data_IF_419970191095
#
_entry.id   IF_419970191095
#
_cell.length_a   1.000
_cell.length_b   1.000
_cell.length_c   1.000
_cell.angle_alpha   90.00
_cell.angle_beta   90.00
_cell.angle_gamma   90.00
#
_symmetry.space_group_name_H-M   'P 1'
#
loop_
_entity.id
_entity.type
_entity.pdbx_description
1 polymer ?
#
# COMPACT_ATOMS: atom_id res chain seq x y z
N UNK A 1 30.28 3.02 13.76
CA UNK A 1 29.26 3.27 12.68
C UNK A 1 27.84 2.50 13.05
N UNK A 2 26.47 2.93 12.71
CA UNK A 2 25.67 2.00 13.12
C UNK A 2 25.49 0.80 11.82
N UNK A 3 24.75 0.00 12.06
CA UNK A 3 24.94 -0.94 11.66
C UNK A 3 23.78 -1.62 10.39
N UNK A 4 24.16 -2.78 9.69
CA UNK A 4 22.69 -2.74 8.82
C UNK A 4 21.19 -2.70 10.04
N UNK A 5 21.35 -3.86 10.99
CA UNK A 5 20.37 -3.78 11.88
C UNK A 5 19.51 -2.64 12.08
N UNK A 6 20.39 -2.00 12.40
CA UNK A 6 19.88 -0.44 13.02
C UNK A 6 19.13 0.57 11.83
N UNK A 7 19.73 0.35 10.67
CA UNK A 7 18.79 0.52 9.74
C UNK A 7 17.31 -0.07 9.25
N UNK A 8 17.82 -1.53 9.24
CA UNK A 8 16.04 -2.39 9.13
C UNK A 8 15.38 -2.11 10.05
N UNK A 9 15.58 -1.71 11.52
CA UNK A 9 14.95 -1.31 12.73
C UNK A 9 14.27 0.51 12.33
N UNK A 10 14.88 1.33 11.72
CA UNK A 10 14.54 2.86 11.73
C UNK A 10 13.50 2.97 10.98
N UNK A 11 13.29 2.00 9.21
CA UNK A 11 12.48 1.83 8.83
C UNK A 11 11.35 0.80 9.15
N UNK A 12 11.47 0.65 10.07
CA UNK A 12 10.24 -1.12 10.61
C UNK A 12 9.95 -1.45 9.15
N UNK A 13 11.00 -2.27 8.72
CA UNK A 13 10.71 -3.39 7.67
C UNK A 13 9.71 -4.18 7.88
N UNK A 14 9.71 -4.76 8.79
CA UNK A 14 8.11 -5.84 9.23
C UNK A 14 6.87 -5.10 8.08
N UNK A 15 7.03 -4.10 8.82
CA UNK A 15 5.72 -3.21 8.31
C UNK A 15 5.53 -2.90 6.60
N UNK A 16 6.38 -3.42 5.91
CA UNK A 16 6.34 -3.16 4.31
C UNK A 16 5.23 -4.53 3.97
N UNK A 17 4.56 -5.28 5.26
CA UNK A 17 3.73 -6.38 5.06
C UNK A 17 2.40 -5.43 4.47
N UNK A 18 2.51 -4.47 4.85
CA UNK A 18 1.10 -3.70 4.62
C UNK A 18 0.53 -3.36 2.95
N UNK A 19 1.73 -2.72 2.24
CA UNK A 19 1.45 -2.09 1.39
C UNK A 19 2.05 -2.92 -0.50
N UNK A 20 3.11 -4.30 0.64
CA UNK A 20 3.91 -4.88 -0.65
C UNK A 20 2.57 -6.25 -1.33
N UNK A 21 1.59 -6.49 -0.55
CA UNK A 21 0.36 -7.85 -1.12
C UNK A 21 -0.29 -6.46 -2.22
N UNK A 22 -0.81 -5.24 -1.97
CA UNK A 22 -1.21 -4.69 -2.85
C UNK A 22 -0.41 -4.47 -4.11
N UNK A 23 1.02 -4.06 -3.92
CA UNK A 23 2.05 -4.18 -5.32
C UNK A 23 1.87 -4.94 -5.99
N UNK A 24 1.97 -6.26 -5.38
CA UNK A 24 2.16 -7.64 -5.89
C UNK A 24 0.08 -7.69 -6.52
N UNK A 25 -0.68 -7.43 -6.08
CA UNK A 25 -2.11 -7.01 -6.99
C UNK A 25 -1.92 -6.70 -7.88
N UNK A 26 -1.15 -5.41 -7.95
CA UNK A 26 -1.58 -4.67 -8.99
C UNK A 26 -0.23 -4.81 -10.47
N UNK A 27 0.87 -5.42 -9.76
CA UNK A 27 1.73 -6.27 -10.62
C UNK A 27 0.95 -7.11 -11.54
N UNK A 28 0.66 -8.46 -10.79
CA UNK A 28 -0.08 -8.99 -11.51
C UNK A 28 -1.01 -9.01 -12.74
N UNK A 29 -1.98 -7.90 -12.12
CA UNK A 29 -3.06 -7.44 -12.89
C UNK A 29 -2.77 -6.91 -13.91
N UNK A 30 -1.58 -6.19 -14.33
CA UNK A 30 -0.91 -5.76 -15.49
C UNK A 30 -0.80 -6.87 -16.17
N UNK A 31 0.19 -7.90 -15.56
CA UNK A 31 0.74 -9.02 -16.23
C UNK A 31 -0.39 -9.59 -17.02
N UNK A 32 -1.57 -9.96 -16.56
CA UNK A 32 -2.94 -11.03 -17.00
C UNK A 32 -3.06 -9.69 -18.41
N UNK A 33 -3.54 -8.31 -17.85
CA UNK A 33 -4.19 -7.33 -19.29
C UNK A 33 -2.58 -7.22 -20.41
N UNK A 34 -1.38 -7.37 -19.81
CA UNK A 34 -0.08 -7.70 -20.94
C UNK A 34 -0.17 -8.75 -21.71
N UNK A 35 -0.73 -9.74 -20.97
CA UNK A 35 -0.80 -11.03 -21.55
C UNK A 35 -2.04 -11.43 -22.87
N UNK A 36 -3.60 -11.08 -21.81
CA UNK A 36 -4.39 -10.48 -23.21
C UNK A 36 -3.64 -9.76 -24.12
N UNK A 37 -3.80 -8.33 -24.13
CA UNK A 37 -3.46 -7.30 -25.56
C UNK A 37 -1.85 -8.37 -26.18
N UNK A 38 -1.26 -9.28 -26.13
CA UNK A 38 -0.82 -9.63 -27.23
C UNK A 38 -0.78 -10.91 -27.63
N UNK A 39 -1.74 -11.52 -27.18
CA UNK A 39 -3.03 -12.50 -27.78
C UNK A 39 -3.67 -12.19 -29.13
N UNK A 40 -4.18 -10.71 -28.33
CA UNK A 40 -5.23 -10.01 -29.84
C UNK A 40 -4.54 -9.69 -30.66
N UNK A 41 -2.95 -8.98 -30.69
CA UNK A 41 -2.38 -8.61 -31.75
C UNK A 41 -1.54 -9.74 -32.65
N UNK A 42 -1.73 -10.88 -32.20
CA UNK A 42 -1.17 -12.01 -32.82
C UNK A 42 -2.48 -12.62 -34.04
N UNK A 43 -3.69 -12.33 -33.29
CA UNK A 43 -4.86 -13.51 -34.51
C UNK A 43 -4.63 -12.33 -35.41
N UNK A 44 -5.10 -13.29 -36.60
CA UNK A 44 -5.87 -12.77 -37.83
C UNK A 44 -7.35 -11.91 -37.53
N UNK A 45 -7.76 -10.91 -38.34
CA UNK A 45 -9.03 -10.34 -38.10
C UNK A 45 -9.73 -10.88 -38.44
N UNK A 46 -10.80 -11.96 -37.75
CA UNK A 46 -11.92 -12.64 -37.89
C UNK A 46 -12.93 -12.43 -37.04
N UNK A 47 -14.21 -11.65 -37.70
CA UNK A 47 -15.08 -11.01 -37.48
C UNK A 47 -16.24 -11.98 -36.14
N UNK A 48 -15.92 -13.44 -36.79
CA UNK A 48 -17.18 -14.29 -35.78
C UNK A 48 -16.28 -15.10 -35.13
N UNK A 49 -15.44 -15.51 -34.45
CA UNK A 49 -14.76 -16.75 -34.16
C UNK A 49 -14.64 -16.54 -32.70
N UNK A 50 -15.52 -17.44 -31.81
CA UNK A 50 -15.33 -16.81 -30.28
C UNK A 50 -13.94 -16.45 -29.46
N UNK A 51 -14.29 -15.75 -28.11
CA UNK A 51 -13.29 -15.61 -27.27
C UNK A 51 -11.58 -16.43 -27.63
N UNK A 52 -10.24 -15.78 -28.15
CA UNK A 52 -9.33 -17.02 -28.21
C UNK A 52 -9.16 -17.04 -26.50
N UNK A 53 -8.77 -18.37 -26.64
CA UNK A 53 -8.18 -19.17 -25.48
C UNK A 53 -6.85 -18.75 -25.13
N UNK A 54 -6.55 -17.62 -24.11
CA UNK A 54 -5.12 -17.58 -23.86
C UNK A 54 -4.20 -18.56 -23.72
N UNK A 55 -2.91 -18.49 -24.98
CA UNK A 55 -2.20 -19.31 -24.89
C UNK A 55 -0.43 -18.95 -24.19
N UNK A 56 -0.68 -18.12 -23.67
CA UNK A 56 0.30 -17.38 -22.76
C UNK A 56 -0.09 -17.58 -21.95
N UNK A 57 0.45 -18.35 -20.59
CA UNK A 57 -0.18 -18.38 -19.35
C UNK A 57 0.86 -16.88 -18.71
N UNK A 58 0.18 -16.22 -17.64
CA UNK A 58 0.43 -15.48 -16.74
C UNK A 58 1.63 -15.58 -16.25
N UNK A 59 2.38 -16.74 -15.82
CA UNK A 59 3.54 -17.22 -15.22
C UNK A 59 4.68 -17.04 -16.42
N UNK A 60 4.17 -17.76 -17.28
CA UNK A 60 5.24 -17.49 -18.69
C UNK A 60 5.37 -16.15 -19.03
N UNK A 61 4.37 -15.31 -19.20
CA UNK A 61 4.62 -13.70 -19.57
C UNK A 61 5.34 -13.27 -18.25
N UNK A 62 5.15 -13.48 -17.20
CA UNK A 62 6.13 -12.95 -16.25
C UNK A 62 7.73 -13.54 -16.83
N UNK A 63 7.83 -14.46 -16.84
CA UNK A 63 9.18 -15.48 -16.80
C UNK A 63 9.77 -14.52 -17.77
N UNK A 64 9.48 -14.76 -18.94
CA UNK A 64 9.96 -14.22 -20.19
C UNK A 64 9.98 -12.50 -20.49
N UNK A 65 9.26 -11.77 -19.82
CA UNK A 65 9.04 -10.93 -20.27
C UNK A 65 9.28 -9.55 -19.13
N UNK A 66 8.68 -10.18 -17.81
CA UNK A 66 8.39 -9.20 -16.60
C UNK A 66 9.23 -9.48 -15.63
N UNK A 67 9.93 -10.26 -15.31
CA UNK A 67 10.64 -10.81 -14.10
C UNK A 67 11.79 -9.64 -13.78
N UNK A 68 12.63 -8.73 -14.69
CA UNK A 68 13.21 -7.78 -14.11
C UNK A 68 12.35 -6.62 -13.40
N UNK A 69 11.14 -6.47 -14.75
CA UNK A 69 10.00 -4.74 -14.16
C UNK A 69 9.70 -5.99 -12.37
N UNK A 70 9.54 -6.68 -12.18
CA UNK A 70 8.70 -7.46 -10.87
C UNK A 70 9.75 -6.84 -9.87
N UNK A 71 11.15 -7.44 -10.07
CA UNK A 71 12.07 -6.94 -9.13
C UNK A 71 12.71 -5.39 -8.81
N UNK A 72 12.42 -5.07 -10.03
CA UNK A 72 12.12 -3.50 -10.23
C UNK A 72 11.04 -2.52 -9.47
N UNK A 73 10.34 -3.37 -9.31
CA UNK A 73 8.75 -2.82 -8.54
C UNK A 73 9.08 -3.00 -6.95
N UNK A 74 9.30 -4.64 -6.71
CA UNK A 74 9.87 -4.49 -5.50
C UNK A 74 10.65 -3.62 -4.71
N UNK A 75 11.98 -3.43 -5.24
CA UNK A 75 13.06 -2.75 -4.81
C UNK A 75 12.32 -0.87 -5.30
N UNK A 76 11.47 -0.75 -5.67
CA UNK A 76 10.53 0.67 -5.79
C UNK A 76 10.01 0.60 -4.25
N UNK A 77 9.32 -0.34 -3.81
CA UNK A 77 8.38 -0.31 -2.72
C UNK A 77 9.34 -0.58 -1.47
N UNK A 78 10.66 -1.33 -1.52
CA UNK A 78 11.42 -0.89 -0.36
C UNK A 78 11.96 0.18 -0.16
N UNK A 79 12.93 0.75 -1.49
CA UNK A 79 13.24 2.20 -1.25
C UNK A 79 12.42 3.20 -1.09
N UNK A 80 10.92 3.36 -1.82
CA UNK A 80 10.24 4.41 -1.66
C UNK A 80 9.63 4.77 0.23
N UNK A 81 9.23 3.60 0.63
CA UNK A 81 9.02 2.82 2.00
C UNK A 81 10.51 2.95 3.17
N UNK A 82 11.46 2.65 2.73
CA UNK A 82 12.63 2.74 3.95
C UNK A 82 12.84 4.54 3.06
N UNK A 83 12.53 5.87 2.60
CA UNK A 83 12.26 7.10 2.43
C UNK A 83 11.50 7.29 3.38
N UNK A 84 10.28 7.10 3.23
CA UNK A 84 9.35 7.90 4.14
C UNK A 84 9.21 7.14 4.89
N UNK A 85 9.90 6.17 5.83
CA UNK A 85 9.95 5.79 7.50
C UNK A 85 11.30 6.48 7.89
N UNK A 86 12.38 6.57 7.11
CA UNK A 86 13.66 7.74 7.66
C UNK A 86 13.73 8.70 7.17
N UNK A 87 12.81 9.41 7.17
CA UNK A 87 12.45 10.81 6.75
C UNK A 87 11.69 11.06 7.71
N UNK A 88 10.32 10.74 8.45
CA UNK A 88 9.52 10.69 9.19
C UNK A 88 10.37 10.58 10.07
N UNK A 89 11.17 9.77 10.54
CA UNK A 89 11.99 9.80 12.01
C UNK A 89 13.09 10.94 12.09
N UNK A 90 13.05 11.13 10.88
CA UNK A 90 14.50 12.47 11.03
C UNK A 90 13.87 13.99 11.62
N UNK A 91 12.91 13.85 10.14
CA UNK A 91 11.69 15.15 10.46
C UNK A 91 11.06 15.25 12.30
N UNK A 92 10.53 13.81 12.66
CA UNK A 92 9.81 13.66 13.85
C UNK A 92 10.87 13.57 15.25
N UNK A 93 12.14 13.59 15.14
CA UNK A 93 12.66 13.63 15.64
C UNK A 93 12.81 14.07 17.50
N UNK A 94 12.46 15.70 17.46
CA UNK A 94 12.75 16.37 18.47
C UNK A 94 11.05 15.74 19.42
N UNK A 95 9.69 15.49 18.31
CA UNK A 95 8.93 14.96 18.96
C UNK A 95 8.90 13.73 19.89
N UNK A 96 9.48 12.72 19.11
CA UNK A 96 10.08 11.66 19.53
C UNK A 96 10.33 11.30 20.60
N UNK A 97 12.06 12.77 21.04
CA UNK A 97 12.78 12.50 21.95
C UNK A 97 11.86 12.93 23.21
N UNK A 98 10.64 13.42 23.09
CA UNK A 98 9.87 13.83 24.00
C UNK A 98 8.71 12.93 24.39
N UNK A 99 8.18 11.98 23.58
CA UNK A 99 7.73 10.99 23.76
C UNK A 99 8.04 9.76 24.80
N UNK A 100 7.60 8.94 25.68
CA UNK A 100 7.73 8.29 26.60
C UNK A 100 8.00 6.95 25.08
N UNK A 101 7.15 6.78 24.76
CA UNK A 101 6.70 5.72 23.70
C UNK A 101 8.15 5.44 22.28
N UNK A 102 8.34 6.85 21.98
CA UNK A 102 8.64 7.01 20.98
C UNK A 102 10.44 7.55 21.39
N UNK A 103 10.93 7.62 22.63
CA UNK A 103 12.38 8.03 22.92
C UNK A 103 13.53 7.20 22.71
N UNK A 104 12.86 5.96 22.55
CA UNK A 104 13.46 4.71 22.59
C UNK A 104 13.97 4.34 21.03
N UNK A 105 13.62 5.31 19.93
CA UNK A 105 13.80 5.32 18.47
C UNK A 105 15.44 5.50 18.37
N UNK A 106 15.97 4.74 16.95
CA UNK A 106 17.30 4.96 16.36
C UNK A 106 17.46 6.34 16.70
N UNK A 107 16.80 7.42 16.21
CA UNK A 107 17.69 8.99 16.40
C UNK A 107 17.78 9.33 17.54
N UNK A 108 16.50 9.45 18.35
CA UNK A 108 16.73 9.70 20.10
C UNK A 108 17.53 9.75 20.44
N UNK A 109 17.50 8.10 20.54
CA UNK A 109 18.51 7.36 21.70
C UNK A 109 19.74 7.55 20.80
N UNK A 110 20.04 8.35 19.90
CA UNK A 110 21.45 7.84 19.38
C UNK A 110 22.24 7.21 18.17
N UNK A 111 21.93 6.36 18.41
CA UNK A 111 22.28 5.14 17.26
C UNK A 111 22.47 5.44 16.15
N UNK A 112 21.32 6.44 15.71
CA UNK A 112 22.11 7.26 14.40
C UNK A 112 21.75 8.02 14.33
N UNK A 113 22.54 8.84 13.82
CA UNK A 113 22.98 10.65 13.89
C UNK A 113 21.60 10.96 12.48
N UNK A 114 21.27 12.41 13.34
CA UNK A 114 20.45 13.18 11.67
C UNK A 114 20.70 12.77 10.56
N UNK A 115 22.13 12.95 10.59
CA UNK A 115 23.16 13.54 9.22
C UNK A 115 23.06 12.42 8.75
N UNK A 116 22.95 11.20 8.85
CA UNK A 116 22.45 9.66 8.13
C UNK A 116 21.58 9.33 8.15
N UNK A 117 20.94 9.55 8.94
CA UNK A 117 19.44 9.49 8.52
C UNK A 117 18.28 10.29 7.35
N UNK A 118 19.23 11.97 7.18
CA UNK A 118 19.04 12.18 6.47
C UNK A 118 19.90 11.85 5.09
N UNK A 119 20.89 11.74 4.65
CA UNK A 119 21.57 11.09 3.84
C UNK A 119 20.94 9.46 3.20
N UNK A 120 20.66 8.73 4.41
CA UNK A 120 19.45 7.22 4.01
C UNK A 120 18.64 7.82 3.48
N UNK A 121 17.78 9.02 3.84
CA UNK A 121 16.44 8.82 3.04
C UNK A 121 16.85 9.56 1.53
N UNK A 122 17.84 10.32 1.45
CA UNK A 122 18.11 11.15 0.36
C UNK A 122 18.72 9.74 -0.44
N UNK A 123 19.52 8.75 -0.26
CA UNK A 123 20.19 7.57 -0.97
C UNK A 123 18.66 6.31 -1.50
N UNK A 124 17.85 6.22 -0.29
CA UNK A 124 16.56 5.69 -0.86
C UNK A 124 15.79 6.57 -1.79
N UNK A 125 15.73 7.75 -1.78
CA UNK A 125 15.15 8.10 -3.09
C UNK A 125 15.32 8.37 -4.36
N UNK A 126 16.91 8.43 -4.45
CA UNK A 126 17.64 8.66 -5.86
C UNK A 126 17.49 7.10 -6.38
N UNK A 127 17.71 6.06 -5.51
CA UNK A 127 17.82 4.33 -5.71
C UNK A 127 16.40 4.30 -6.39
N UNK A 128 15.27 4.85 -6.00
CA UNK A 128 13.52 4.91 -6.49
C UNK A 128 13.27 5.21 -7.33
N UNK A 129 13.86 6.58 -8.03
CA UNK A 129 13.97 7.08 -9.18
C UNK A 129 14.64 6.07 -9.84
N UNK A 130 16.34 6.16 -9.72
CA UNK A 130 16.63 5.31 -10.55
C UNK A 130 15.73 3.60 -10.96
N UNK A 131 15.38 3.02 -10.03
CA UNK A 131 14.45 1.64 -10.09
C UNK A 131 13.71 2.20 -11.48
N UNK A 132 13.02 3.41 -10.86
CA UNK A 132 11.22 3.66 -12.29
C UNK A 132 11.68 4.14 -13.53
N UNK A 133 13.33 4.76 -13.75
CA UNK A 133 13.85 5.20 -15.06
C UNK A 133 14.22 4.05 -15.85
N UNK A 134 14.44 2.37 -15.19
CA UNK A 134 14.68 1.49 -15.54
C UNK A 134 13.32 0.56 -15.75
N UNK A 135 12.30 0.92 -15.18
CA UNK A 135 10.79 0.34 -15.50
C UNK A 135 10.26 1.06 -16.50
N UNK A 136 9.57 2.21 -16.81
CA UNK A 136 9.10 2.70 -17.81
C UNK A 136 9.14 3.88 -18.06
N UNK A 137 9.10 5.26 -18.96
CA UNK A 137 9.11 6.27 -19.06
C UNK A 137 7.74 7.09 -17.98
N UNK A 138 6.64 6.34 -17.71
CA UNK A 138 5.70 7.23 -17.14
C UNK A 138 5.89 6.50 -15.52
N UNK A 139 6.25 5.53 -15.63
CA UNK A 139 6.93 5.84 -14.29
C UNK A 139 7.67 6.19 -13.48
N UNK A 140 8.95 7.03 -14.31
CA UNK A 140 10.10 7.59 -14.13
C UNK A 140 9.53 9.66 -13.90
N UNK A 141 8.52 9.23 -15.04
CA UNK A 141 7.96 10.88 -14.95
C UNK A 141 6.95 11.15 -13.65
N UNK A 142 6.45 9.99 -13.37
CA UNK A 142 5.41 10.26 -12.00
C UNK A 142 6.47 10.12 -10.57
N UNK A 143 7.35 9.58 -10.90
CA UNK A 143 8.48 8.90 -9.70
C UNK A 143 8.57 10.48 -8.82
N UNK A 144 9.16 11.71 -9.06
CA UNK A 144 9.02 12.48 -8.14
C UNK A 144 7.90 13.15 -7.32
N UNK A 145 6.39 12.51 -7.98
CA UNK A 145 5.02 13.04 -7.62
C UNK A 145 5.11 12.17 -6.59
N UNK A 146 5.44 10.76 -6.83
CA UNK A 146 4.97 9.78 -5.59
C UNK A 146 5.88 10.32 -4.85
N UNK A 147 7.27 10.29 -4.44
CA UNK A 147 8.42 11.26 -3.90
C UNK A 147 7.83 12.16 -2.73
N UNK A 148 7.16 13.26 -3.37
CA UNK A 148 6.99 14.60 -2.87
C UNK A 148 5.52 13.65 -1.57
N UNK A 149 4.22 12.85 -2.17
CA UNK A 149 3.42 12.51 -1.68
C UNK A 149 3.58 11.88 -0.56
N UNK A 150 4.48 10.86 -0.76
CA UNK A 150 4.77 9.57 0.36
C UNK A 150 5.96 10.70 1.20
N UNK A 151 6.47 11.40 0.93
CA UNK A 151 7.37 12.27 1.92
C UNK A 151 6.93 13.21 2.64
N UNK A 152 5.82 13.95 1.83
CA UNK A 152 5.22 15.05 2.14
C UNK A 152 3.53 15.00 3.72
N UNK A 153 3.47 13.30 3.65
CA UNK A 153 2.60 12.91 4.80
C UNK A 153 3.56 13.10 6.08
N UNK A 154 4.77 13.01 6.15
CA UNK A 154 4.90 13.52 7.77
C UNK A 154 5.26 14.90 8.23
N UNK A 155 4.72 16.04 7.02
CA UNK A 155 4.84 16.80 8.20
C UNK A 155 3.40 17.01 8.09
N UNK A 156 2.32 16.65 7.00
CA UNK A 156 1.15 16.77 7.98
C UNK A 156 0.35 17.15 9.18
N UNK A 157 0.90 16.27 9.84
CA UNK A 157 0.38 16.14 11.36
C UNK A 157 0.75 17.40 11.85
N UNK A 158 1.32 18.58 11.54
CA UNK A 158 1.78 19.50 11.87
C UNK A 158 0.87 20.96 11.79
N UNK A 159 0.18 20.40 10.63
CA UNK A 159 -1.63 21.84 10.26
C UNK A 159 -2.27 21.18 10.21
N UNK A 160 -2.83 19.72 10.00
CA UNK A 160 -4.06 19.16 9.63
C UNK A 160 -4.17 17.59 9.79
N UNK A 161 -5.66 17.62 10.89
CA UNK A 161 -5.96 16.12 11.23
C UNK A 161 -5.98 15.21 9.97
N UNK A 162 -5.66 15.95 8.71
CA UNK A 162 -6.20 14.98 7.80
C UNK A 162 -4.89 14.01 7.16
N UNK A 163 -3.75 13.96 7.98
CA UNK A 163 -2.81 13.72 8.07
C UNK A 163 -2.92 12.09 8.14
N UNK A 164 -3.94 11.25 8.31
CA UNK A 164 -4.14 9.53 8.12
C UNK A 164 -4.33 9.32 6.63
N UNK A 165 -5.49 10.26 5.82
CA UNK A 165 -5.84 10.26 4.62
C UNK A 165 -4.72 10.34 3.63
N UNK A 166 -3.54 11.38 4.06
CA UNK A 166 -2.65 11.60 3.20
C UNK A 166 -1.26 10.46 3.17
N UNK A 167 -1.33 9.50 4.50
CA UNK A 167 -0.73 8.40 4.55
C UNK A 167 -1.49 7.28 3.84
N UNK A 168 -2.94 7.19 3.96
CA UNK A 168 -3.52 6.31 3.08
C UNK A 168 -3.45 6.60 1.74
N UNK A 169 -3.35 7.42 0.85
CA UNK A 169 -3.17 8.53 -0.69
C UNK A 169 -1.30 7.37 -0.61
N UNK A 170 -0.10 8.12 0.33
CA UNK A 170 0.65 7.62 -0.10
C UNK A 170 0.66 5.57 -0.32
N UNK A 171 0.16 5.34 0.54
CA UNK A 171 0.52 3.89 0.37
C UNK A 171 -0.84 3.53 -0.75
N UNK A 172 -1.18 3.84 -1.15
CA UNK A 172 -2.26 3.79 -2.15
C UNK A 172 -1.86 4.25 -3.74
N UNK A 173 -0.02 4.67 -4.08
CA UNK A 173 0.29 4.63 -5.34
C UNK A 173 0.76 3.06 -5.50
N UNK A 174 0.74 1.99 -4.54
CA UNK A 174 1.43 0.65 -4.46
C UNK A 174 0.70 -0.16 -5.62
N UNK A 175 -0.98 -0.64 -5.88
CA UNK A 175 -1.39 -0.94 -6.42
C UNK A 175 -1.53 -0.15 -8.17
N UNK A 176 -1.64 0.67 -8.33
CA UNK A 176 -1.57 1.39 -9.71
C UNK A 176 -0.01 1.69 -9.97
N UNK A 177 0.88 1.96 -8.98
CA UNK A 177 1.82 2.09 -9.69
C UNK A 177 2.74 0.82 -10.32
N UNK A 178 2.46 -0.29 -9.56
CA UNK A 178 2.88 -1.86 -9.72
C UNK A 178 1.94 -1.91 -11.33
N UNK A 179 0.81 -1.38 -11.06
CA UNK A 179 0.03 -1.52 -12.56
C UNK A 179 0.89 -1.20 -13.77
N UNK A 180 1.22 0.22 -13.82
CA UNK A 180 1.64 1.04 -14.05
C UNK A 180 3.25 0.51 -15.38
N UNK A 181 3.95 0.16 -14.01
CA UNK A 181 5.39 -1.12 -14.35
C UNK A 181 5.17 -1.32 -15.38
N UNK A 182 3.94 -2.67 -15.66
CA UNK A 182 3.72 -3.70 -16.71
C UNK A 182 3.21 -2.83 -18.13
N UNK A 183 2.44 -2.19 -17.74
CA UNK A 183 1.44 -1.65 -19.03
C UNK A 183 1.21 -0.24 -19.47
N UNK A 184 2.16 0.09 -18.71
CA UNK A 184 2.31 2.14 -19.00
C UNK A 184 1.09 2.70 -19.17
N UNK A 185 -0.34 2.37 -18.68
CA UNK A 185 -1.56 3.00 -19.12
C UNK A 185 -2.32 2.99 -17.75
N UNK A 186 -3.46 3.61 -17.28
CA UNK A 186 -4.11 3.68 -16.03
C UNK A 186 -5.52 2.76 -16.46
N UNK A 187 -5.59 2.22 -15.29
CA UNK A 187 -6.86 1.44 -15.73
C UNK A 187 -7.99 1.41 -14.52
N UNK A 188 -9.22 1.28 -14.71
CA UNK A 188 -10.11 1.36 -13.42
C UNK A 188 -9.94 0.24 -12.15
N UNK A 189 -9.51 -0.83 -12.61
CA UNK A 189 -9.59 -2.14 -11.30
C UNK A 189 -8.15 -1.60 -10.50
N UNK A 190 -6.95 -1.18 -10.87
CA UNK A 190 -6.03 -0.88 -9.93
C UNK A 190 -6.41 0.79 -9.19
N UNK A 191 -6.99 1.57 -9.66
CA UNK A 191 -7.69 2.73 -9.25
C UNK A 191 -8.43 2.35 -7.97
N UNK A 192 -9.53 1.05 -8.16
CA UNK A 192 -10.36 0.68 -7.23
C UNK A 192 -9.64 0.28 -6.14
N UNK A 193 -8.54 -0.70 -6.27
CA UNK A 193 -7.77 -0.84 -5.16
C UNK A 193 -6.67 -0.01 -4.49
N UNK A 194 -6.71 0.83 -5.44
CA UNK A 194 -5.90 2.48 -4.56
C UNK A 194 -7.04 3.17 -3.71
N UNK A 195 -8.31 3.56 -4.15
CA UNK A 195 -9.06 3.57 -3.40
C UNK A 195 -9.55 2.91 -1.91
N UNK A 196 -9.46 1.55 -2.10
CA UNK A 196 -9.80 0.31 -0.86
C UNK A 196 -8.37 0.64 -0.24
N UNK A 197 -7.09 0.84 -0.73
CA UNK A 197 -6.07 0.83 0.20
C UNK A 197 -5.75 2.68 0.66
N UNK A 198 -6.16 3.46 0.43
CA UNK A 198 -6.21 4.31 0.69
C UNK A 198 -7.48 4.25 2.35
N UNK A 199 -8.72 4.06 1.98
CA UNK A 199 -9.50 4.06 3.37
C UNK A 199 -9.64 2.86 4.16
N UNK A 200 -8.80 1.85 3.54
CA UNK A 200 -7.94 0.65 4.84
C UNK A 200 -6.90 1.63 5.23
N UNK A 201 -6.03 1.73 5.14
CA UNK A 201 -4.75 2.54 6.08
C UNK A 201 -4.77 3.77 6.84
N UNK A 202 -5.77 4.54 6.03
CA UNK A 202 -6.26 5.61 6.98
C UNK A 202 -6.83 5.43 8.17
N UNK A 203 -8.15 4.10 8.00
CA UNK A 203 -8.67 3.56 8.93
C UNK A 203 -7.66 2.74 10.21
N UNK A 204 -6.83 2.27 9.52
CA UNK A 204 -5.96 1.55 10.78
C UNK A 204 -5.03 2.59 11.79
N UNK A 205 -4.80 3.38 10.48
CA UNK A 205 -3.91 4.57 11.88
C UNK A 205 -4.37 5.33 12.26
N UNK A 206 -5.80 5.70 12.21
CA UNK A 206 -6.65 6.23 13.18
C UNK A 206 -6.63 5.52 14.29
N UNK A 207 -6.27 3.89 14.38
CA UNK A 207 -6.84 3.03 15.25
C UNK A 207 -5.22 3.35 16.14
N UNK A 208 -4.41 2.95 14.73
CA UNK A 208 -2.74 3.31 15.97
C UNK A 208 -2.39 4.44 16.98
N UNK A 209 -3.05 5.97 15.82
CA UNK A 209 -3.01 7.20 16.48
C UNK A 209 -3.57 7.33 17.78
N UNK A 210 -4.52 6.43 18.25
CA UNK A 210 -5.77 6.81 19.52
C UNK A 210 -4.32 6.87 20.79
N UNK A 211 -3.11 5.54 20.43
CA UNK A 211 -2.20 6.10 21.65
C UNK A 211 -1.82 7.09 21.81
N UNK A 212 -1.83 7.91 20.81
CA UNK A 212 -0.57 9.24 21.25
C UNK A 212 -1.59 10.55 21.14
N UNK A 213 -3.12 10.01 21.70
CA UNK A 213 -3.67 11.39 21.46
C UNK A 213 -3.48 12.50 22.62
N UNK A 214 -2.98 12.02 23.84
CA UNK A 214 -2.66 13.16 24.77
C UNK A 214 -1.42 13.22 24.72
N UNK A 215 -0.85 12.87 24.06
CA UNK A 215 0.64 13.56 23.09
C UNK A 215 0.86 14.56 22.76
N UNK A 216 -0.20 14.50 21.07
CA UNK A 216 -0.26 15.18 20.11
C UNK A 216 -1.12 16.25 21.06
N UNK A 217 -2.19 16.28 21.32
CA UNK A 217 -2.50 17.23 22.09
C UNK A 217 -1.71 18.41 22.78
N UNK A 218 -0.93 17.95 23.71
CA UNK A 218 0.01 18.83 24.21
C UNK A 218 0.66 19.23 23.82
N UNK A 219 1.76 18.48 22.31
CA UNK A 219 2.19 19.36 21.94
C UNK A 219 2.09 19.84 20.51
N UNK A 220 0.55 20.31 20.59
CA UNK A 220 -0.20 21.11 18.96
C UNK A 220 0.30 19.96 18.08
N UNK A 221 0.20 18.86 17.77
CA UNK A 221 0.39 18.02 17.03
C UNK A 221 -1.44 17.72 16.42
N UNK A 222 -1.72 17.56 15.39
CA UNK A 222 -3.05 17.60 14.09
C UNK A 222 -3.10 16.02 14.48
N UNK A 223 -4.04 15.54 14.84
CA UNK A 223 -4.87 13.77 14.02
C UNK A 223 -5.94 14.41 14.56
N UNK A 224 -6.86 12.93 13.96
CA UNK A 224 -8.21 12.64 14.20
C UNK A 224 -8.72 12.32 15.41
N UNK A 225 -7.84 11.37 16.46
CA UNK A 225 -7.77 11.63 17.85
C UNK A 225 -7.65 12.06 18.73
N UNK A 226 -6.92 13.10 18.51
CA UNK A 226 -6.27 14.27 19.13
C UNK A 226 -7.17 15.37 19.07
N UNK A 227 -7.84 15.86 17.54
CA UNK A 227 -8.81 17.21 17.34
C UNK A 227 -10.32 16.07 18.40
N UNK A 228 -10.44 15.50 17.90
CA UNK A 228 -11.99 14.15 17.65
C UNK A 228 -12.39 14.04 19.13
N UNK A 229 -11.24 13.44 19.60
CA UNK A 229 -11.66 12.39 20.56
C UNK A 229 -11.82 11.19 20.51
N UNK A 230 -11.36 9.48 21.03
CA UNK A 230 -11.29 8.36 20.78
C UNK A 230 -12.11 8.06 20.16
N UNK A 231 -13.48 8.16 20.73
CA UNK A 231 -15.03 7.65 20.23
C UNK A 231 -15.04 8.39 19.07
N UNK A 232 -15.50 9.45 18.42
CA UNK A 232 -15.27 9.91 17.47
C UNK A 232 -14.44 9.13 16.52
N UNK A 233 -12.91 8.99 16.53
CA UNK A 233 -12.12 8.91 15.80
C UNK A 233 -12.52 7.58 15.43
N UNK A 234 -12.55 6.67 16.08
CA UNK A 234 -13.17 4.95 15.81
C UNK A 234 -14.33 5.10 14.65
N UNK A 235 -14.63 5.94 14.97
CA UNK A 235 -16.64 5.74 14.20
C UNK A 235 -15.76 6.16 12.92
N UNK A 236 -15.02 7.33 12.47
CA UNK A 236 -14.51 7.92 11.02
C UNK A 236 -13.37 6.37 10.86
N UNK A 237 -12.59 5.77 11.92
CA UNK A 237 -11.93 5.01 11.21
C UNK A 237 -13.13 3.40 11.06
N UNK A 238 -14.20 3.13 11.60
CA UNK A 238 -14.97 2.17 11.19
C UNK A 238 -15.36 2.48 9.68
N UNK A 239 -15.59 3.64 9.56
CA UNK A 239 -16.94 4.52 8.03
C UNK A 239 -15.84 3.67 7.30
N UNK A 240 -14.27 4.62 7.13
CA UNK A 240 -13.24 4.55 6.56
C UNK A 240 -13.53 3.20 6.24
N UNK A 241 -13.12 2.02 7.08
CA UNK A 241 -12.96 0.16 6.90
C UNK A 241 -14.36 0.05 6.17
N UNK A 242 -15.49 0.54 6.61
CA UNK A 242 -16.87 -0.07 5.43
C UNK A 242 -16.50 0.71 3.50
N UNK A 243 -16.17 1.54 3.93
CA UNK A 243 -15.24 2.59 2.30
C UNK A 243 -14.50 1.27 1.74
N UNK A 244 -13.76 0.99 2.31
CA UNK A 244 -12.64 0.25 1.90
C UNK A 244 -13.16 -1.12 1.18
N UNK A 245 -13.98 -1.61 2.53
CA UNK A 245 -14.67 -3.18 2.28
C UNK A 245 -15.64 -3.06 0.95
N UNK A 246 -16.53 -2.10 0.92
CA UNK A 246 -17.04 -1.49 -0.48
C UNK A 246 -16.60 -1.65 -1.67
N UNK A 247 -15.12 -0.78 -1.86
CA UNK A 247 -14.09 -0.56 -2.89
C UNK A 247 -13.84 -2.14 -3.10
N UNK A 248 -13.21 -3.02 -2.25
CA UNK A 248 -12.45 -4.26 -2.63
C UNK A 248 -13.92 -5.22 -3.01
N UNK A 249 -15.26 -4.91 -2.64
CA UNK A 249 -16.34 -5.53 -3.29
C UNK A 249 -16.99 -5.53 -4.57
N UNK A 250 -16.89 -3.95 -4.68
CA UNK A 250 -17.08 -3.41 -5.80
C UNK A 250 -15.57 -3.80 -7.35
N UNK A 251 -14.21 -3.59 -6.93
CA UNK A 251 -13.39 -4.59 -7.31
C UNK A 251 -13.70 -5.78 -7.81
N UNK A 252 -14.28 -6.53 -6.72
CA UNK A 252 -14.74 -8.20 -7.16
C UNK A 252 -16.06 -8.13 -8.43
N UNK A 253 -16.81 -7.52 -8.31
CA UNK A 253 -17.79 -7.37 -9.62
C UNK A 253 -17.24 -6.65 -10.59
N UNK A 254 -16.67 -5.77 -10.28
CA UNK A 254 -16.43 -4.87 -11.71
C UNK A 254 -14.66 -6.06 -12.38
N UNK A 255 -14.31 -6.28 -11.99
CA UNK A 255 -13.10 -7.30 -12.36
C UNK A 255 -13.73 -8.53 -12.54
N UNK A 256 -15.16 -9.61 -12.43
CA UNK A 256 -15.94 -10.57 -12.70
C UNK A 256 -14.51 -11.58 -12.11
N UNK A 257 -14.47 -11.46 -10.79
CA UNK A 257 -13.29 -12.25 -9.90
C UNK A 257 -14.17 -13.58 -9.49
N UNK A 258 -13.43 -14.65 -9.45
CA UNK A 258 -14.12 -16.19 -9.21
C UNK A 258 -14.31 -16.21 -7.80
N UNK A 259 -14.54 -17.40 -7.00
CA UNK A 259 -14.77 -17.53 -5.58
C UNK A 259 -13.63 -17.32 -5.13
N UNK A 260 -12.11 -17.64 -5.03
CA UNK A 260 -11.09 -17.70 -4.63
C UNK A 260 -11.29 -16.23 -4.05
N UNK A 261 -11.12 -15.19 -5.11
CA UNK A 261 -11.18 -13.64 -4.63
C UNK A 261 -12.23 -13.38 -3.77
N UNK A 262 -13.47 -13.97 -3.59
CA UNK A 262 -14.59 -13.51 -2.27
C UNK A 262 -14.28 -14.36 -1.00
N UNK A 263 -13.52 -15.15 -0.68
CA UNK A 263 -12.81 -16.04 0.09
C UNK A 263 -11.84 -15.04 0.77
N UNK A 264 -11.12 -14.52 -0.04
CA UNK A 264 -9.84 -13.04 -0.17
C UNK A 264 -11.17 -12.05 0.87
N UNK A 265 -11.89 -11.73 -0.13
CA UNK A 265 -12.54 -10.35 0.56
C UNK A 265 -12.92 -10.59 1.38
N UNK A 266 -13.54 -11.73 2.26
CA UNK A 266 -14.42 -12.44 3.38
C UNK A 266 -13.44 -12.74 4.49
N UNK A 267 -12.39 -12.76 4.30
CA UNK A 267 -10.85 -12.31 5.39
C UNK A 267 -10.81 -11.09 5.62
N UNK A 268 -10.36 -10.75 3.95
CA UNK A 268 -10.11 -8.99 4.42
C UNK A 268 -11.39 -7.80 5.30
N UNK A 269 -12.57 -8.31 5.29
CA UNK A 269 -13.86 -7.86 5.98
C UNK A 269 -13.60 -7.82 7.06
N UNK A 270 -13.82 -9.50 7.46
CA UNK A 270 -13.73 -9.80 8.98
C UNK A 270 -12.51 -9.55 9.62
N UNK A 271 -11.38 -9.11 8.81
CA UNK A 271 -10.12 -8.67 10.08
C UNK A 271 -10.72 -7.19 10.32
N UNK A 272 -11.08 -6.45 9.58
CA UNK A 272 -11.96 -5.12 9.33
C UNK A 272 -12.40 -5.08 10.47
N UNK A 273 -13.65 -5.60 10.79
CA UNK A 273 -14.81 -6.16 11.45
C UNK A 273 -13.46 -6.42 13.33
N UNK A 274 -12.77 -7.32 13.27
CA UNK A 274 -11.99 -7.63 14.20
C UNK A 274 -11.27 -6.71 14.86
N UNK A 275 -10.85 -5.61 14.12
CA UNK A 275 -9.92 -4.51 14.80
C UNK A 275 -10.90 -3.74 15.55
N UNK A 276 -12.16 -3.33 15.47
CA UNK A 276 -13.05 -2.68 15.90
C UNK A 276 -13.67 -3.34 17.15
N UNK A 277 -14.01 -4.56 17.03
CA UNK A 277 -14.40 -5.59 18.49
C UNK A 277 -13.11 -5.68 18.99
N UNK A 278 -12.18 -5.03 18.94
CA UNK A 278 -10.80 -5.44 19.71
C UNK A 278 -10.57 -4.16 20.91
N UNK A 279 -10.21 -2.97 19.57
CA UNK A 279 -10.25 -1.86 20.60
C UNK A 279 -11.41 -1.12 20.68
N UNK A 280 -10.96 -0.63 22.03
CA UNK A 280 -12.23 0.41 22.82
C UNK A 280 -12.06 1.95 22.96
N UNK A 281 -12.68 2.48 23.08
CA UNK A 281 -12.08 4.00 23.70
C UNK A 281 -11.64 4.12 24.93
N UNK A 282 -12.29 2.89 25.15
CA UNK A 282 -11.86 3.17 26.89
C UNK A 282 -10.75 1.52 27.35
N UNK A 283 -10.37 0.70 26.19
CA UNK A 283 -9.24 -0.07 26.85
C UNK A 283 -8.17 -0.07 24.99
N UNK A 284 -7.44 0.32 24.85
CA UNK A 284 -5.65 0.61 23.82
C UNK A 284 -5.15 -0.63 24.18
N UNK A 285 -5.42 -1.75 24.99
CA UNK A 285 -4.29 -3.05 25.19
C UNK A 285 -4.11 -3.71 23.81
N UNK A 286 -5.24 -3.74 23.03
CA UNK A 286 -5.22 -4.30 21.86
C UNK A 286 -4.81 -3.75 20.66
N UNK A 287 -4.55 -2.43 20.61
CA UNK A 287 -4.36 -1.54 19.80
C UNK A 287 -2.62 -1.99 18.22
N UNK A 288 -1.80 -2.66 19.34
CA UNK A 288 -0.75 -3.13 18.42
C UNK A 288 -1.08 -4.44 17.59
N UNK A 289 -2.26 -5.42 18.04
CA UNK A 289 -2.60 -6.82 17.68
C UNK A 289 -3.63 -6.16 16.59
N UNK A 290 -4.59 -5.00 16.70
CA UNK A 290 -5.20 -4.36 15.37
C UNK A 290 -4.46 -3.95 14.45
N UNK A 291 -3.94 -3.32 14.81
CA UNK A 291 -2.64 -2.48 13.55
C UNK A 291 -1.70 -3.58 12.86
N UNK A 292 -0.83 -4.45 13.63
CA UNK A 292 0.07 -5.44 13.12
C UNK A 292 -0.43 -6.63 12.73
N UNK A 293 -0.71 -7.22 13.57
CA UNK A 293 -1.62 -8.62 13.10
C UNK A 293 -2.70 -8.73 12.43
N UNK A 294 -4.15 -8.03 12.47
CA UNK A 294 -5.02 -8.27 11.49
C UNK A 294 -4.63 -7.21 9.97
N UNK A 295 -3.68 -6.38 10.42
CA UNK A 295 -3.84 -6.01 9.08
C UNK A 295 -2.66 -6.64 7.80
N UNK A 296 -2.31 -7.35 8.63
CA UNK A 296 -0.69 -8.46 7.75
C UNK A 296 -1.89 -9.79 7.70
N UNK A 297 -2.81 -10.18 8.26
CA UNK A 297 -3.14 -11.36 7.91
C UNK A 297 -4.38 -10.47 6.92
N UNK A 298 -5.30 -9.59 6.99
CA UNK A 298 -5.86 -8.88 5.59
C UNK A 298 -5.44 -8.69 4.68
N UNK A 299 -4.13 -8.16 4.42
CA UNK A 299 -3.16 -7.71 3.01
C UNK A 299 -2.90 -9.68 2.82
N UNK A 300 -2.21 -10.26 3.24
CA UNK A 300 -1.31 -11.09 2.99
C UNK A 300 -1.99 -11.97 2.36
N UNK A 301 -3.70 -12.47 3.15
CA UNK A 301 -4.43 -13.64 2.78
C UNK A 301 -5.43 -12.93 1.64
N UNK A 302 -5.74 -11.65 1.72
CA UNK A 302 -6.55 -11.20 0.67
C UNK A 302 -5.64 -11.36 -0.94
N UNK A 303 -4.48 -10.62 -0.87
CA UNK A 303 -3.41 -10.68 -2.02
C UNK A 303 -2.99 -12.54 -2.20
N UNK A 304 -3.09 -13.15 -1.41
CA UNK A 304 -2.75 -14.54 -1.80
C UNK A 304 -4.08 -15.45 -2.67
N UNK A 305 -5.25 -14.92 -2.65
CA UNK A 305 -6.28 -15.50 -2.78
C UNK A 305 -6.94 -14.67 -4.00
N UNK A 306 -6.46 -13.41 -4.41
CA UNK A 306 -6.44 -12.58 -5.52
C UNK A 306 -5.24 -13.26 -6.44
N UNK A 307 -4.14 -13.48 -6.16
CA UNK A 307 -3.27 -14.03 -7.23
C UNK A 307 -3.97 -15.29 -7.53
N UNK A 308 -4.42 -16.21 -6.89
CA UNK A 308 -4.87 -17.81 -6.61
C UNK A 308 -6.18 -17.79 -7.75
N UNK A 309 -7.06 -16.90 -7.61
CA UNK A 309 -8.03 -16.75 -8.74
C UNK A 309 -7.22 -16.03 -9.97
N UNK A 310 -6.87 -14.83 -10.21
CA UNK A 310 -5.96 -14.70 -11.44
C UNK A 310 -5.19 -15.90 -11.99
N UNK A 311 -4.78 -16.88 -11.10
CA UNK A 311 -3.39 -17.43 -11.86
C UNK A 311 -4.55 -18.98 -12.77
N UNK A 312 -5.35 -19.32 -11.33
CA UNK A 312 -5.92 -20.36 -11.76
C UNK A 312 -7.39 -20.65 -12.67
N UNK A 313 -8.12 -19.32 -12.14
CA UNK A 313 -9.43 -19.10 -12.62
C UNK A 313 -9.66 -18.19 -13.82
N UNK A 314 -9.03 -17.32 -13.84
CA UNK A 314 -9.28 -16.04 -14.65
C UNK A 314 -9.08 -16.72 -16.36
N UNK A 315 -10.02 -17.68 -16.36
CA UNK A 315 -10.42 -17.49 -17.93
C UNK A 315 -11.23 -16.10 -18.52
N UNK A 316 -10.29 -15.65 -19.33
CA UNK A 316 -10.35 -14.71 -20.32
C UNK A 316 -11.85 -13.59 -20.04
N UNK A 317 -12.42 -13.52 -19.30
CA UNK A 317 -13.86 -12.28 -18.93
C UNK A 317 -13.21 -10.95 -18.83
N UNK A 318 -12.00 -10.83 -18.37
CA UNK A 318 -11.60 -9.35 -18.44
C UNK A 318 -11.55 -8.81 -19.82
N UNK A 319 -11.44 -9.79 -21.29
CA UNK A 319 -11.41 -9.56 -22.38
C UNK A 319 -12.86 -8.97 -22.89
N UNK A 320 -14.08 -9.31 -22.16
CA UNK A 320 -15.07 -8.69 -22.77
C UNK A 320 -15.74 -7.54 -22.38
N UNK A 321 -15.19 -6.86 -21.08
CA UNK A 321 -15.44 -5.35 -20.81
C UNK A 321 -14.84 -4.34 -21.46
N UNK A 322 -13.73 -4.39 -21.99
CA UNK A 322 -13.39 -3.28 -22.92
C UNK A 322 -13.45 -2.48 -24.21
N UNK A 323 -14.66 -3.72 -24.35
CA UNK A 323 -15.14 -3.46 -25.69
C UNK A 323 -16.44 -2.83 -25.92
N UNK A 324 -16.78 -2.52 -24.51
CA UNK A 324 -18.06 -1.07 -24.40
C UNK A 324 -17.70 0.28 -23.71
#
# INVERSE_FOLDING_TARGET
MPSIKNYLSLVKFSHTIFAMPFAIIGFFLGIFDFSYNLEMIKLPYRPYSGIPKLKISPISALANYHIITFVLVLLCMITARSAAMAFNRYLDRQFDAKNPRTAIREIPAGIISEKNALFFTILMCVLFVTCTYFINSICFYLSPVALFVILFYSYTKRFTFLCHLVLGVGLSLAPIGAYLAVTGTFAILPVLFSIAVICWVSGFDIIFALQDEAFDKENNLYSIPAVMGKAKALNISSFLHFLSAAAIIFAGFYGYFSWFYWLGTAVFCGMLIYQHAIVKPTDLSRVNIAFMTANGIASVVFAVFVLLDLILLNKATWALNFLF
#
